data_IF_154476647721
#
_entry.id   IF_154476647721
#
_cell.length_a   1.000
_cell.length_b   1.000
_cell.length_c   1.000
_cell.angle_alpha   90.00
_cell.angle_beta   90.00
_cell.angle_gamma   90.00
#
_symmetry.space_group_name_H-M   'P 1'
#
loop_
_entity.id
_entity.type
_entity.pdbx_description
1 polymer ?
#
# COMPACT_ATOMS: atom_id res chain seq x y z
N UNK A 1 61.63 12.30 -9.95
CA UNK A 1 60.15 12.63 -9.62
C UNK A 1 59.17 12.00 -11.04
N UNK A 2 58.65 10.81 -11.03
CA UNK A 2 57.87 10.50 -11.86
C UNK A 2 56.83 10.56 -10.89
N UNK A 3 55.55 11.47 -11.49
CA UNK A 3 54.06 11.27 -11.24
C UNK A 3 53.34 10.24 -11.33
N UNK A 4 52.57 9.79 -10.59
CA UNK A 4 51.61 8.47 -10.54
C UNK A 4 50.40 9.61 -11.25
N UNK A 5 49.76 8.96 -12.40
CA UNK A 5 48.57 9.92 -12.42
C UNK A 5 48.12 7.77 -13.04
N UNK A 6 46.67 8.10 -11.97
CA UNK A 6 46.21 6.98 -11.79
C UNK A 6 45.38 7.18 -12.78
N UNK A 7 44.99 6.19 -13.64
CA UNK A 7 44.02 5.73 -14.86
C UNK A 7 42.46 5.61 -14.43
N UNK A 8 41.74 6.85 -14.66
CA UNK A 8 40.09 6.84 -14.26
C UNK A 8 39.74 5.93 -15.33
N UNK A 9 40.01 5.46 -16.21
CA UNK A 9 39.11 4.94 -17.37
C UNK A 9 38.99 4.11 -17.38
N UNK A 10 38.25 3.21 -16.29
CA UNK A 10 37.81 1.97 -15.95
C UNK A 10 36.58 1.45 -15.26
N UNK A 11 35.95 2.42 -14.77
CA UNK A 11 34.09 2.39 -13.90
C UNK A 11 33.41 2.40 -14.81
N UNK A 12 33.34 1.13 -15.45
CA UNK A 12 32.09 0.85 -16.52
C UNK A 12 30.82 1.08 -15.24
N UNK A 13 30.01 2.03 -15.14
CA UNK A 13 28.68 1.97 -14.17
C UNK A 13 27.64 0.42 -15.12
N UNK A 14 27.76 -0.31 -14.32
CA UNK A 14 26.46 -1.03 -14.91
C UNK A 14 25.22 -0.28 -15.48
N UNK A 15 24.83 -0.69 -16.57
CA UNK A 15 23.74 0.29 -16.94
C UNK A 15 22.70 -0.59 -16.15
N UNK A 16 21.91 0.36 -15.61
CA UNK A 16 20.48 -0.24 -15.31
C UNK A 16 19.96 -1.47 -16.35
N UNK A 17 19.78 -2.42 -16.35
CA UNK A 17 19.67 -3.57 -17.53
C UNK A 17 17.99 -3.13 -17.48
N UNK A 18 17.72 -3.01 -18.68
CA UNK A 18 16.15 -2.69 -19.54
C UNK A 18 15.61 -3.68 -19.71
N UNK A 19 14.92 -4.46 -19.02
CA UNK A 19 14.11 -5.81 -18.90
C UNK A 19 14.03 -5.95 -20.49
N UNK A 20 15.00 -7.07 -21.15
CA UNK A 20 15.01 -7.13 -22.86
C UNK A 20 13.66 -6.92 -23.46
N UNK A 21 13.41 -6.05 -24.22
CA UNK A 21 12.05 -5.29 -25.06
C UNK A 21 11.49 -6.82 -25.33
N UNK A 22 12.33 -8.12 -25.32
CA UNK A 22 11.41 -8.99 -26.00
C UNK A 22 10.31 -9.61 -24.56
N UNK A 23 10.74 -9.67 -23.46
CA UNK A 23 10.19 -9.90 -22.61
C UNK A 23 9.15 -8.93 -22.15
N UNK A 24 8.77 -7.58 -22.50
CA UNK A 24 8.00 -6.91 -22.36
C UNK A 24 6.99 -7.02 -23.52
N UNK A 25 7.62 -7.41 -24.46
CA UNK A 25 6.62 -7.52 -25.85
C UNK A 25 5.91 -9.00 -25.63
N UNK A 26 6.61 -10.03 -24.50
CA UNK A 26 5.65 -11.13 -24.49
C UNK A 26 4.68 -10.97 -23.46
N UNK A 27 5.10 -9.91 -22.09
CA UNK A 27 4.08 -9.57 -21.04
C UNK A 27 3.03 -8.94 -21.72
N UNK A 28 2.80 -7.85 -22.69
CA UNK A 28 1.57 -6.96 -23.40
C UNK A 28 0.66 -7.93 -23.46
N UNK A 29 0.43 -8.78 -24.02
CA UNK A 29 -0.46 -9.90 -24.73
C UNK A 29 -0.98 -10.54 -23.39
N UNK A 30 -0.41 -11.13 -22.54
CA UNK A 30 -1.03 -11.95 -21.37
C UNK A 30 -1.65 -11.04 -20.90
N UNK A 31 -1.15 -9.69 -20.66
CA UNK A 31 -1.76 -8.81 -19.39
C UNK A 31 -3.07 -8.22 -20.39
N UNK A 32 -2.81 -7.82 -21.58
CA UNK A 32 -4.06 -7.67 -22.66
C UNK A 32 -5.51 -8.77 -22.59
N UNK A 33 -4.75 -10.34 -22.70
CA UNK A 33 -5.81 -11.04 -22.48
C UNK A 33 -6.16 -11.36 -21.26
N UNK A 34 -5.49 -11.27 -20.08
CA UNK A 34 -5.71 -11.06 -18.51
C UNK A 34 -7.05 -10.11 -18.36
N UNK A 35 -6.86 -8.68 -18.77
CA UNK A 35 -7.34 -7.90 -18.63
C UNK A 35 -8.72 -7.84 -19.79
N UNK A 36 -8.95 -8.33 -20.88
CA UNK A 36 -9.55 -9.08 -21.59
C UNK A 36 -11.03 -10.38 -20.62
N UNK A 37 -10.00 -11.15 -20.88
CA UNK A 37 -10.53 -11.95 -19.81
C UNK A 37 -11.67 -11.54 -18.67
N UNK A 38 -11.03 -10.72 -17.51
CA UNK A 38 -11.50 -9.91 -16.12
C UNK A 38 -12.82 -8.58 -16.42
N UNK A 39 -12.71 -8.16 -18.04
CA UNK A 39 -13.50 -7.54 -18.48
C UNK A 39 -14.83 -8.52 -18.67
N UNK A 40 -14.52 -9.52 -19.94
CA UNK A 40 -15.89 -10.17 -20.06
C UNK A 40 -16.47 -10.96 -18.59
N UNK A 41 -15.62 -11.16 -18.00
CA UNK A 41 -16.48 -12.31 -16.05
C UNK A 41 -17.00 -11.15 -15.40
N UNK A 42 -16.79 -9.32 -15.50
CA UNK A 42 -17.27 -8.57 -14.74
C UNK A 42 -18.27 -8.36 -15.67
N UNK A 43 -18.51 -7.85 -17.18
CA UNK A 43 -19.91 -8.25 -17.86
C UNK A 43 -20.63 -9.05 -17.35
N UNK A 44 -20.33 -10.47 -17.25
CA UNK A 44 -21.21 -11.78 -17.27
C UNK A 44 -21.65 -12.00 -15.68
N UNK A 45 -21.21 -11.24 -14.69
CA UNK A 45 -21.33 -11.51 -13.51
C UNK A 45 -22.42 -10.55 -12.86
N UNK A 46 -22.97 -11.14 -11.82
CA UNK A 46 -23.85 -10.43 -10.71
C UNK A 46 -23.26 -9.25 -9.81
N UNK A 47 -23.90 -8.07 -10.20
CA UNK A 47 -23.62 -6.90 -8.87
C UNK A 47 -23.05 -7.37 -7.64
N UNK A 48 -21.78 -6.75 -6.92
CA UNK A 48 -21.81 -6.84 -5.86
C UNK A 48 -22.85 -6.59 -4.63
N UNK A 49 -22.97 -7.39 -3.44
CA UNK A 49 -23.33 -6.58 -2.37
C UNK A 49 -23.30 -5.11 -2.08
N UNK A 50 -23.99 -4.37 -2.47
CA UNK A 50 -23.28 -2.58 -2.05
C UNK A 50 -22.94 -2.63 -0.63
N UNK A 51 -23.52 -3.26 0.56
CA UNK A 51 -22.76 -3.18 1.97
C UNK A 51 -21.11 -3.75 2.22
N UNK A 52 -21.17 -4.86 1.41
CA UNK A 52 -19.93 -5.32 1.30
C UNK A 52 -18.90 -4.78 0.48
N UNK A 53 -19.27 -4.37 -0.34
CA UNK A 53 -18.61 -2.75 -1.40
C UNK A 53 -18.14 -1.74 -0.57
N UNK A 54 -19.27 -0.83 0.16
CA UNK A 54 -19.29 -0.13 0.97
C UNK A 54 -18.25 -0.08 2.12
N UNK A 55 -18.17 -1.40 2.65
CA UNK A 55 -17.88 -1.54 4.08
C UNK A 55 -15.95 -1.95 3.57
N UNK A 56 -15.70 -2.81 2.51
CA UNK A 56 -14.33 -3.18 1.88
C UNK A 56 -14.03 -1.47 1.49
N UNK A 57 -14.34 -0.80 0.85
CA UNK A 57 -13.73 0.58 0.53
C UNK A 57 -13.83 1.44 1.71
N UNK A 58 -14.72 1.51 2.31
CA UNK A 58 -14.28 2.14 3.90
C UNK A 58 -13.34 2.00 4.43
N UNK A 59 -13.36 0.90 4.97
CA UNK A 59 -12.04 0.37 5.73
C UNK A 59 -10.75 0.49 4.95
N UNK A 60 -11.07 0.20 3.52
CA UNK A 60 -9.47 0.10 2.93
C UNK A 60 -9.04 1.75 2.95
N UNK A 61 -10.40 2.51 2.84
CA UNK A 61 -9.90 4.25 2.57
C UNK A 61 -9.39 4.78 3.51
N UNK A 62 -9.90 4.48 4.91
CA UNK A 62 -9.61 4.46 6.75
C UNK A 62 -8.52 3.81 6.76
N UNK A 63 -8.06 2.82 6.50
CA UNK A 63 -6.76 2.30 6.82
C UNK A 63 -5.84 2.91 5.93
N UNK A 64 -5.99 3.15 4.62
CA UNK A 64 -4.60 4.01 4.01
C UNK A 64 -4.71 5.46 4.66
N UNK A 65 -5.24 6.16 5.05
CA UNK A 65 -5.35 7.54 5.47
C UNK A 65 -4.30 7.68 7.23
N UNK A 66 -5.56 6.63 8.00
CA UNK A 66 -4.55 6.46 9.02
C UNK A 66 -3.14 6.07 9.32
N UNK A 67 -3.07 4.31 8.68
CA UNK A 67 -1.76 4.01 8.07
C UNK A 67 -0.59 4.93 7.60
N UNK A 68 -0.85 6.09 6.29
CA UNK A 68 -0.43 7.13 6.15
C UNK A 68 0.18 8.01 7.44
N UNK A 69 -0.77 8.06 8.19
CA UNK A 69 -0.80 9.39 8.76
C UNK A 69 0.20 8.57 10.05
N UNK A 70 -0.02 7.32 10.76
CA UNK A 70 1.12 6.97 11.40
C UNK A 70 2.15 6.88 10.92
N UNK A 71 2.34 6.01 9.69
CA UNK A 71 3.76 6.51 8.53
C UNK A 71 4.95 7.40 9.04
N UNK A 72 3.84 8.37 8.79
CA UNK A 72 4.53 9.91 8.53
C UNK A 72 5.28 10.24 9.64
N UNK A 73 4.18 9.89 10.55
CA UNK A 73 4.67 10.16 12.51
C UNK A 73 6.01 9.44 12.65
N UNK A 74 5.64 8.08 12.25
CA UNK A 74 6.46 7.35 13.10
C UNK A 74 8.06 7.53 12.53
N UNK A 75 7.81 7.95 10.88
CA UNK A 75 8.87 8.69 10.02
C UNK A 75 9.99 9.64 10.33
N UNK A 76 8.58 10.88 11.08
CA UNK A 76 9.20 12.15 11.35
C UNK A 76 9.85 12.22 12.70
N UNK A 77 9.54 11.71 13.31
CA UNK A 77 9.36 11.54 15.20
C UNK A 77 9.65 9.90 15.66
N UNK A 78 9.49 9.17 15.41
CA UNK A 78 10.32 8.10 15.47
C UNK A 78 11.26 7.45 15.79
N UNK A 79 12.21 6.22 17.01
CA UNK A 79 13.22 6.08 17.07
C UNK A 79 13.98 5.62 16.06
N UNK A 80 15.54 6.28 15.31
CA UNK A 80 16.47 6.11 14.41
C UNK A 80 16.43 4.47 14.73
N UNK A 81 16.53 3.66 15.76
CA UNK A 81 16.58 2.65 15.83
C UNK A 81 15.58 2.05 17.12
N UNK A 82 15.38 0.43 16.93
CA UNK A 82 14.23 -0.43 17.36
C UNK A 82 13.17 -0.73 17.02
N UNK A 83 12.92 -0.30 15.70
CA UNK A 83 11.85 -0.07 15.13
C UNK A 83 11.58 -2.33 14.69
N UNK A 84 12.08 -3.04 14.76
CA UNK A 84 11.54 -4.29 14.32
C UNK A 84 10.62 -4.90 14.87
N UNK A 85 9.70 -4.52 15.77
CA UNK A 85 8.36 -4.55 16.52
C UNK A 85 7.65 -4.29 15.19
N UNK A 86 7.54 -3.58 14.54
CA UNK A 86 6.96 -2.87 13.49
C UNK A 86 6.65 -4.15 12.05
N UNK A 87 7.62 -4.82 12.11
CA UNK A 87 8.01 -5.78 10.98
C UNK A 87 7.44 -7.00 11.53
N UNK A 88 7.24 -7.82 12.87
CA UNK A 88 6.68 -8.65 13.78
C UNK A 88 5.27 -8.67 12.94
N UNK A 89 4.27 -8.22 12.10
CA UNK A 89 2.91 -8.81 11.83
C UNK A 89 3.39 -9.19 10.38
N UNK A 90 4.42 -9.18 9.80
CA UNK A 90 4.63 -9.89 8.39
C UNK A 90 6.09 -10.81 8.85
N UNK A 91 5.94 -11.38 9.87
CA UNK A 91 7.21 -12.34 10.33
C UNK A 91 5.84 -13.63 11.01
N UNK A 92 5.12 -12.91 12.02
CA UNK A 92 4.51 -14.35 12.43
C UNK A 92 3.59 -14.56 11.49
N UNK A 93 2.93 -15.74 11.75
CA UNK A 93 1.56 -16.19 11.47
C UNK A 93 0.27 -15.58 11.42
N UNK A 94 -0.38 -15.17 10.66
CA UNK A 94 -1.47 -14.62 10.50
C UNK A 94 -2.59 -14.97 11.52
N UNK A 95 -2.40 -16.90 12.15
CA UNK A 95 -4.04 -17.28 12.64
C UNK A 95 -3.72 -16.57 13.94
N UNK A 96 -2.66 -16.79 14.70
CA UNK A 96 -2.14 -16.94 15.76
C UNK A 96 -2.16 -15.25 16.04
N UNK A 97 -1.75 -14.29 15.27
CA UNK A 97 -1.82 -13.00 15.24
C UNK A 97 -3.35 -12.27 15.00
N UNK A 98 -4.22 -12.81 14.28
CA UNK A 98 -5.42 -12.78 14.75
C UNK A 98 -6.14 -12.94 15.72
N UNK A 99 -6.38 -14.44 16.16
CA UNK A 99 -6.07 -14.42 17.64
C UNK A 99 -6.05 -13.74 18.34
N UNK A 100 -4.99 -13.35 18.45
CA UNK A 100 -4.22 -12.76 19.53
C UNK A 100 -5.25 -11.07 19.36
N UNK A 101 -5.38 -10.50 18.68
CA UNK A 101 -6.19 -9.43 18.45
C UNK A 101 -7.94 -9.67 18.74
N UNK A 102 -8.20 -10.59 18.33
CA UNK A 102 -9.27 -11.25 18.59
C UNK A 102 -9.42 -10.91 20.24
N UNK A 103 -8.79 -11.78 21.06
CA UNK A 103 -8.87 -12.11 22.55
C UNK A 103 -8.95 -10.36 23.22
N UNK A 104 -8.09 -9.83 22.49
CA UNK A 104 -7.95 -8.68 23.28
C UNK A 104 -9.30 -7.39 23.05
N UNK A 105 -9.56 -7.49 22.25
CA UNK A 105 -11.23 -6.95 21.49
C UNK A 105 -12.25 -7.73 22.50
N UNK A 106 -11.65 -8.27 23.10
CA UNK A 106 -13.20 -9.13 23.72
C UNK A 106 -13.03 -8.82 24.86
N UNK A 107 -11.60 -8.86 25.56
CA UNK A 107 -11.42 -7.94 26.47
C UNK A 107 -11.90 -6.70 26.83
N UNK A 108 -12.03 -5.92 25.89
CA UNK A 108 -11.75 -4.66 26.12
C UNK A 108 -13.50 -4.39 25.41
N UNK A 109 -14.33 -5.57 25.53
CA UNK A 109 -15.89 -5.66 24.59
C UNK A 109 -15.40 -4.38 23.76
N UNK A 110 -14.53 -4.50 22.65
CA UNK A 110 -14.88 -4.00 21.19
C UNK A 110 -15.04 -4.76 20.14
N UNK A 111 -15.33 -6.01 20.53
CA UNK A 111 -15.81 -7.11 19.50
C UNK A 111 -17.08 -6.78 18.78
N UNK A 112 -16.72 -6.53 17.53
CA UNK A 112 -18.10 -6.43 15.91
C UNK A 112 -18.35 -5.13 15.81
N UNK A 113 -17.68 -4.16 16.32
CA UNK A 113 -17.69 -2.64 15.98
C UNK A 113 -16.19 -2.58 14.86
N UNK A 114 -17.01 -1.29 13.85
CA UNK A 114 -16.28 -1.42 12.23
C UNK A 114 -14.81 -0.81 13.13
N UNK A 115 -14.34 0.28 14.38
CA UNK A 115 -13.19 0.77 14.22
C UNK A 115 -12.33 -0.58 14.46
N UNK A 116 -12.87 -1.48 15.58
CA UNK A 116 -11.82 -2.73 15.72
C UNK A 116 -11.56 -3.17 14.68
N UNK A 117 -12.33 -3.47 13.91
CA UNK A 117 -11.71 -4.43 12.17
C UNK A 117 -10.90 -3.17 11.86
N UNK A 118 -10.77 -1.59 11.54
CA UNK A 118 -9.89 -0.85 11.23
C UNK A 118 -8.43 -0.97 11.56
N UNK A 119 -8.66 -0.85 13.36
CA UNK A 119 -7.50 -1.78 13.95
C UNK A 119 -6.67 -3.00 13.36
N UNK A 120 -7.64 -4.11 13.54
CA UNK A 120 -7.33 -5.05 12.72
C UNK A 120 -6.50 -5.18 11.30
N UNK A 121 -7.16 -4.26 10.98
CA UNK A 121 -6.47 -3.85 9.18
C UNK A 121 -5.07 -3.38 9.18
N UNK A 122 -4.90 -2.16 10.25
CA UNK A 122 -3.72 -1.35 10.34
C UNK A 122 -2.45 -1.91 10.83
N UNK A 123 -2.88 -3.17 11.72
CA UNK A 123 -1.40 -3.76 11.76
C UNK A 123 -0.95 -4.36 10.83
N UNK A 124 -1.42 -4.68 9.59
CA UNK A 124 -0.95 -5.44 8.69
C UNK A 124 -0.62 -4.05 7.67
N UNK A 125 -1.40 -3.11 7.23
CA UNK A 125 -1.60 -2.03 6.21
C UNK A 125 -0.21 -1.06 6.94
N UNK A 126 0.13 -0.73 8.05
CA UNK A 126 0.68 -0.17 8.55
C UNK A 126 2.27 -0.18 8.14
N UNK A 127 3.05 -1.79 8.44
CA UNK A 127 4.01 -2.15 7.87
C UNK A 127 4.43 -2.56 6.72
N UNK A 128 3.51 -3.01 5.60
CA UNK A 128 3.72 -2.76 4.16
C UNK A 128 3.62 -1.23 3.89
N UNK A 129 3.40 -0.28 4.34
CA UNK A 129 3.79 1.08 4.19
C UNK A 129 4.58 1.61 3.95
N UNK A 130 5.16 1.43 5.53
CA UNK A 130 6.75 1.37 5.94
C UNK A 130 7.78 1.16 5.07
N UNK A 131 7.31 -0.24 4.59
CA UNK A 131 8.54 -0.63 3.76
C UNK A 131 8.32 -0.46 2.42
N UNK A 132 7.64 0.69 1.68
CA UNK A 132 7.65 1.45 1.07
C UNK A 132 8.17 3.23 1.18
N UNK A 133 7.88 3.50 2.21
CA UNK A 133 8.37 4.51 2.23
C UNK A 133 9.83 5.32 2.83
N UNK A 134 9.91 3.96 4.05
CA UNK A 134 11.51 4.02 4.82
C UNK A 134 12.45 4.29 3.96
N UNK A 135 12.69 3.77 3.23
CA UNK A 135 13.83 3.81 1.89
C UNK A 135 13.66 5.27 1.51
N UNK A 136 13.14 5.73 1.02
CA UNK A 136 12.32 7.15 0.15
C UNK A 136 12.70 8.37 1.61
N UNK A 137 12.41 7.92 2.58
CA UNK A 137 12.60 8.74 3.56
C UNK A 137 13.98 8.53 3.96
N UNK A 138 14.77 7.69 4.10
CA UNK A 138 16.17 7.73 4.04
C UNK A 138 17.00 8.23 2.92
N UNK A 139 16.66 8.63 1.82
CA UNK A 139 17.35 8.81 0.51
C UNK A 139 17.08 10.09 0.07
N UNK A 140 16.08 10.78 1.40
CA UNK A 140 16.32 12.45 1.18
C UNK A 140 17.27 13.31 1.17
N UNK A 141 17.70 14.18 0.43
CA UNK A 141 18.90 14.78 0.92
C UNK A 141 18.92 15.86 2.40
N UNK A 142 19.40 15.43 3.04
CA UNK A 142 19.57 16.39 4.30
C UNK A 142 19.98 17.75 4.58
N UNK A 143 20.93 18.30 3.16
CA UNK A 143 21.30 19.52 2.95
C UNK A 143 20.10 20.60 2.85
N UNK A 144 19.01 19.95 2.21
CA UNK A 144 17.94 20.89 1.89
C UNK A 144 17.16 21.34 3.13
N UNK A 145 17.19 20.37 4.18
CA UNK A 145 16.80 20.67 5.39
C UNK A 145 17.24 21.66 6.61
N UNK A 146 18.73 21.36 6.27
CA UNK A 146 19.83 22.41 6.98
C UNK A 146 19.55 24.12 6.37
N UNK A 147 19.56 23.65 4.80
CA UNK A 147 19.19 24.90 3.89
C UNK A 147 18.04 25.98 4.74
N UNK A 148 17.10 25.33 4.46
CA UNK A 148 15.83 25.66 5.31
C UNK A 148 15.84 26.14 6.67
N UNK A 149 16.57 25.95 7.02
CA UNK A 149 16.85 25.89 8.93
C UNK A 149 17.64 27.40 8.49
N UNK A 150 18.30 27.78 7.90
CA UNK A 150 19.18 28.75 8.05
C UNK A 150 18.29 29.77 7.23
N UNK A 151 17.11 29.67 6.50
CA UNK A 151 16.72 30.52 6.07
C UNK A 151 15.51 30.90 6.61
N UNK A 152 15.57 30.36 8.17
CA UNK A 152 14.68 30.71 9.14
C UNK A 152 13.38 29.81 9.00
N UNK A 153 12.93 28.46 8.39
CA UNK A 153 11.81 27.99 8.36
C UNK A 153 11.72 26.93 9.37
N UNK A 154 10.43 26.51 10.26
CA UNK A 154 10.25 25.94 11.24
C UNK A 154 9.89 24.48 10.58
N UNK A 155 10.22 23.31 11.62
CA UNK A 155 10.09 22.40 11.31
C UNK A 155 8.37 21.43 10.19
N UNK A 156 7.55 22.38 10.64
CA UNK A 156 6.33 21.84 10.39
C UNK A 156 6.24 22.65 9.03
N UNK A 157 7.00 23.87 8.52
CA UNK A 157 6.92 24.76 7.37
C UNK A 157 7.97 23.06 6.11
N UNK A 158 8.96 22.62 6.98
CA UNK A 158 9.87 21.93 6.10
C UNK A 158 9.13 20.72 5.66
N UNK A 159 8.09 20.31 6.88
CA UNK A 159 7.77 18.96 6.72
C UNK A 159 6.88 18.97 5.69
N UNK A 160 5.49 20.13 5.37
CA UNK A 160 5.00 20.36 4.41
C UNK A 160 5.07 20.55 3.29
N UNK A 161 6.25 21.86 2.96
CA UNK A 161 6.58 22.47 1.43
C UNK A 161 7.90 21.41 1.20
N UNK A 162 8.77 21.14 2.19
CA UNK A 162 10.14 20.42 1.66
C UNK A 162 9.79 18.61 1.29
N UNK A 163 9.62 18.08 2.43
CA UNK A 163 9.70 16.75 3.08
C UNK A 163 8.33 15.70 2.54
N UNK A 164 7.66 16.08 2.25
CA UNK A 164 5.68 15.32 1.96
C UNK A 164 5.68 15.56 0.37
N UNK A 165 6.10 16.80 -0.42
CA UNK A 165 6.29 17.04 -1.48
C UNK A 165 7.33 15.84 -2.23
N UNK A 166 7.78 15.93 -1.23
CA UNK A 166 9.36 14.51 -1.99
C UNK A 166 8.85 13.45 -1.69
N UNK A 167 8.18 13.13 -1.22
CA UNK A 167 7.70 11.83 -0.71
C UNK A 167 6.06 11.13 -1.54
N UNK A 168 6.42 12.66 -2.03
CA UNK A 168 4.32 11.97 -3.02
C UNK A 168 4.56 11.06 -3.89
N UNK A 169 5.37 10.41 -4.72
CA UNK A 169 5.65 9.19 -5.53
C UNK A 169 5.72 8.26 -4.89
N UNK A 170 6.36 7.91 -3.85
CA UNK A 170 6.21 6.65 -2.61
C UNK A 170 5.06 6.64 -1.50
N UNK A 171 4.71 7.95 -1.45
CA UNK A 171 3.41 8.07 -0.61
C UNK A 171 2.41 7.14 -1.51
N UNK A 172 2.04 7.63 -2.88
CA UNK A 172 1.23 7.21 -3.79
C UNK A 172 1.45 6.08 -3.86
N UNK A 173 2.07 5.07 -3.57
CA UNK A 173 3.15 3.70 -3.60
C UNK A 173 2.38 2.91 -2.89
N UNK A 174 2.59 3.92 -1.65
CA UNK A 174 2.22 3.07 -0.22
C UNK A 174 1.21 3.04 -0.38
N UNK A 175 -0.21 4.02 -0.15
CA UNK A 175 -1.23 4.54 -0.02
C UNK A 175 -2.31 2.72 -1.41
N UNK A 176 -1.18 2.88 -2.43
CA UNK A 176 -2.13 1.63 -3.27
C UNK A 176 -2.01 0.58 -2.64
N UNK A 177 -0.59 0.39 -1.94
CA UNK A 177 -0.02 -1.15 -1.19
C UNK A 177 -1.33 -1.26 -0.21
N UNK A 178 -1.38 -0.17 0.75
CA UNK A 178 -2.11 0.06 1.76
C UNK A 178 -3.51 -0.32 1.23
N UNK A 179 -4.00 -0.09 0.72
CA UNK A 179 -5.33 -0.03 0.27
C UNK A 179 -5.61 -1.79 -0.31
N UNK A 180 -4.46 -2.39 -1.38
CA UNK A 180 -5.02 -3.93 -1.53
C UNK A 180 -4.55 -5.01 -0.74
N UNK A 181 -3.44 -4.50 0.14
CA UNK A 181 -3.79 -5.19 1.60
C UNK A 181 -4.69 -4.75 2.43
N UNK A 182 -5.34 -4.04 2.50
CA UNK A 182 -6.51 -3.95 3.41
C UNK A 182 -7.82 -4.76 2.64
N UNK A 183 -8.22 -4.45 1.48
CA UNK A 183 -9.25 -5.19 0.82
C UNK A 183 -8.77 -6.92 0.83
N UNK A 184 -7.37 -7.34 1.06
CA UNK A 184 -8.26 -8.81 0.78
C UNK A 184 -7.92 -9.63 1.90
N UNK A 185 -7.92 -8.57 3.70
CA UNK A 185 -7.92 -8.98 4.59
C UNK A 185 -9.17 -9.68 5.37
N UNK A 186 -9.15 -10.51 5.39
CA UNK A 186 -10.02 -11.95 5.77
C UNK A 186 -9.90 -12.23 7.18
N UNK A 187 -9.05 -12.60 7.61
CA UNK A 187 -9.20 -13.01 9.15
C UNK A 187 -9.02 -12.17 10.10
N UNK A 188 -8.64 -11.06 9.99
CA UNK A 188 -8.77 -9.77 10.92
C UNK A 188 -10.66 -9.52 11.27
N UNK A 189 -11.17 -9.47 9.39
CA UNK A 189 -12.61 -8.67 9.40
C UNK A 189 -13.49 -9.51 9.75
N UNK A 190 -13.31 -10.93 9.72
CA UNK A 190 -14.33 -12.18 9.79
C UNK A 190 -14.52 -12.41 11.73
N UNK A 191 -13.11 -12.21 12.32
CA UNK A 191 -12.95 -12.51 13.84
C UNK A 191 -13.66 -11.45 14.61
N UNK A 192 -12.74 -9.94 13.94
CA UNK A 192 -13.01 -8.54 14.64
C UNK A 192 -14.21 -8.23 14.73
N UNK A 193 -14.99 -8.44 13.33
CA UNK A 193 -16.03 -7.80 12.99
C UNK A 193 -17.07 -9.13 13.46
N UNK A 194 -17.11 -9.81 13.94
CA UNK A 194 -18.33 -11.18 14.46
C UNK A 194 -19.01 -11.31 13.91
N UNK A 195 -18.52 -11.14 12.60
CA UNK A 195 -20.14 -11.76 11.02
C UNK A 195 -21.13 -10.14 10.89
N UNK A 196 -20.68 -9.24 11.77
CA UNK A 196 -21.68 -8.17 11.36
C UNK A 196 -21.17 -7.28 10.29
N UNK A 197 -19.58 -7.11 9.93
CA UNK A 197 -19.46 -6.13 8.68
C UNK A 197 -18.88 -7.06 7.78
N UNK A 198 -20.09 -7.17 6.82
CA UNK A 198 -19.46 -7.80 5.55
C UNK A 198 -18.41 -7.13 4.23
N UNK A 199 -17.39 -7.69 4.14
CA UNK A 199 -16.50 -7.15 3.09
C UNK A 199 -16.54 -7.89 1.91
N UNK A 200 -16.20 -7.57 0.78
CA UNK A 200 -15.90 -8.64 -0.78
C UNK A 200 -15.22 -10.18 0.03
N UNK A 201 -14.18 -9.81 0.99
CA UNK A 201 -13.36 -11.36 0.69
C UNK A 201 -14.26 -11.87 2.01
N UNK A 202 -14.98 -11.40 2.51
CA UNK A 202 -15.45 -12.38 3.74
C UNK A 202 -16.71 -13.21 3.00
N UNK A 203 -17.42 -12.18 2.23
CA UNK A 203 -18.16 -12.93 1.58
C UNK A 203 -17.84 -13.78 0.30
N UNK A 204 -16.49 -13.55 -0.74
CA UNK A 204 -16.60 -14.47 -1.24
C UNK A 204 -16.15 -15.46 -0.78
N UNK A 205 -15.75 -15.95 0.07
CA UNK A 205 -15.17 -17.08 1.19
C UNK A 205 -16.62 -17.76 1.90
N UNK A 206 -17.11 -17.04 2.17
CA UNK A 206 -19.04 -17.67 2.47
C UNK A 206 -19.39 -18.30 1.75
N UNK A 207 -19.26 -17.66 0.27
CA UNK A 207 -20.26 -18.47 -0.88
C UNK A 207 -19.25 -19.30 -1.90
N UNK A 208 -17.88 -19.54 -1.37
CA UNK A 208 -17.00 -20.36 -1.97
C UNK A 208 -17.30 -22.12 -1.32
N UNK A 209 -18.00 -21.96 0.06
CA UNK A 209 -18.62 -23.18 0.85
C UNK A 209 -20.26 -23.68 0.11
N UNK A 210 -20.45 -23.41 -0.77
CA UNK A 210 -21.97 -23.61 -1.35
C UNK A 210 -22.49 -22.34 -1.88
N UNK A 211 -22.40 -21.31 -2.32
CA UNK A 211 -23.05 -20.83 -3.33
C UNK A 211 -22.89 -20.89 -4.43
N UNK A 212 -23.83 -19.59 -5.31
CA UNK A 212 -23.84 -19.59 -6.82
C UNK A 212 -22.45 -19.35 -7.27
N UNK A 213 -21.46 -19.96 -8.22
CA UNK A 213 -20.49 -19.75 -8.64
C UNK A 213 -20.45 -18.46 -9.57
N UNK A 214 -21.48 -18.03 -9.97
CA UNK A 214 -21.34 -17.06 -10.65
C UNK A 214 -21.40 -15.74 -9.36
N UNK A 215 -21.94 -15.80 -8.60
CA UNK A 215 -21.47 -14.56 -7.25
C UNK A 215 -20.60 -14.78 -6.62
N UNK A 216 -20.06 -15.85 -6.81
CA UNK A 216 -18.55 -16.06 -6.24
C UNK A 216 -17.46 -15.42 -7.37
N UNK A 217 -17.78 -15.35 -8.39
CA UNK A 217 -17.07 -14.78 -9.41
C UNK A 217 -16.76 -13.60 -9.40
N UNK A 218 -18.03 -13.10 -9.47
CA UNK A 218 -18.86 -11.57 -8.83
C UNK A 218 -17.82 -10.86 -7.78
N UNK A 219 -17.70 -11.86 -7.09
CA UNK A 219 -17.02 -10.97 -5.59
C UNK A 219 -15.23 -11.40 -6.07
N UNK A 220 -14.87 -12.29 -6.50
CA UNK A 220 -13.59 -12.46 -6.96
C UNK A 220 -13.09 -11.21 -7.61
N UNK A 221 -13.75 -10.74 -8.97
CA UNK A 221 -13.40 -10.36 -9.56
C UNK A 221 -13.49 -8.68 -9.29
N UNK A 222 -14.32 -7.81 -8.04
CA UNK A 222 -14.17 -6.82 -7.40
C UNK A 222 -13.37 -7.22 -6.28
N UNK A 223 -12.70 -8.10 -6.08
CA UNK A 223 -11.48 -7.92 -5.10
C UNK A 223 -10.35 -7.50 -5.91
N UNK A 224 -9.74 -7.85 -7.35
CA UNK A 224 -9.37 -7.70 -7.71
C UNK A 224 -9.28 -6.55 -9.00
N UNK A 225 -10.48 -5.66 -9.62
CA UNK A 225 -10.58 -4.84 -10.04
C UNK A 225 -10.33 -3.91 -9.07
N UNK A 226 -10.81 -3.68 -7.61
CA UNK A 226 -10.29 -2.66 -6.62
C UNK A 226 -9.29 -2.01 -6.69
N UNK A 227 -8.22 -2.71 -6.42
CA UNK A 227 -6.51 -2.65 -6.56
C UNK A 227 -6.05 -2.27 -7.55
N UNK A 228 -6.36 -3.04 -8.56
CA UNK A 228 -6.02 -2.35 -9.72
C UNK A 228 -6.14 -1.09 -10.35
N UNK A 229 -7.68 -0.79 -9.96
CA UNK A 229 -8.25 0.88 -10.16
C UNK A 229 -7.19 1.83 -9.21
N UNK A 230 -7.02 1.21 -8.03
CA UNK A 230 -6.74 1.85 -7.52
C UNK A 230 -4.82 2.25 -7.42
N UNK A 231 -4.18 1.20 -7.81
CA UNK A 231 -2.83 1.45 -8.45
C UNK A 231 -2.95 1.83 -9.79
N UNK A 232 -3.51 2.07 -10.82
CA UNK A 232 -3.44 2.90 -12.03
C UNK A 232 -4.07 4.29 -11.49
N UNK A 233 -4.82 4.51 -11.01
CA UNK A 233 -5.18 6.37 -10.66
C UNK A 233 -3.79 6.57 -9.88
N UNK A 234 -3.00 6.28 -8.72
CA UNK A 234 -1.86 6.53 -8.17
C UNK A 234 -0.75 6.44 -8.93
N UNK A 235 -0.70 6.01 -10.06
CA UNK A 235 0.54 5.90 -11.35
C UNK A 235 0.36 7.00 -11.77
N UNK A 236 -1.08 7.07 -12.39
CA UNK A 236 -1.50 8.48 -13.12
C UNK A 236 -1.00 9.86 -12.35
N UNK A 237 -1.44 9.32 -11.24
CA UNK A 237 -1.43 10.88 -10.28
C UNK A 237 -0.12 11.05 -10.21
N UNK A 238 0.90 9.94 -10.06
CA UNK A 238 1.87 9.87 -9.82
C UNK A 238 3.00 10.71 -10.99
N UNK A 239 2.52 9.94 -12.50
CA UNK A 239 2.68 10.64 -13.44
C UNK A 239 2.68 11.96 -13.72
N UNK A 240 1.40 12.55 -13.31
CA UNK A 240 1.38 14.02 -13.63
C UNK A 240 1.83 14.84 -12.81
N UNK A 241 1.89 14.81 -11.18
CA UNK A 241 2.75 15.28 -10.24
C UNK A 241 4.63 15.26 -11.06
N UNK A 242 4.78 14.25 -11.52
CA UNK A 242 6.22 14.36 -12.30
C UNK A 242 6.68 15.38 -13.53
N UNK A 243 5.19 15.28 -13.77
CA UNK A 243 5.10 16.13 -15.46
C UNK A 243 5.28 17.70 -14.99
N UNK A 244 4.88 18.11 -14.34
CA UNK A 244 4.64 19.81 -13.45
C UNK A 244 5.95 19.70 -12.99
N UNK A 245 6.68 18.74 -12.45
CA UNK A 245 7.87 19.72 -11.55
C UNK A 245 9.52 19.25 -12.49
N UNK A 246 8.93 18.68 -13.90
CA UNK A 246 9.69 19.12 -15.43
C UNK A 246 10.05 19.83 -15.93
N UNK A 247 9.09 20.84 -15.80
CA UNK A 247 8.68 21.95 -16.34
C UNK A 247 8.82 23.35 -15.73
N UNK A 248 9.67 22.66 -14.34
CA UNK A 248 9.99 23.83 -13.51
C UNK A 248 11.96 23.55 -13.29
N UNK A 249 12.68 23.20 -14.34
CA UNK A 249 13.92 22.93 -14.32
C UNK A 249 14.15 23.69 -15.83
#
# INVERSE_FOLDING_TARGET
QRQYQPDLHGVRHPHPHALPGRLLAALLPLSGLLGALLLAGLARSAPPQMDALGNSLGLALAACALGAAVCLLWLACGPARGDGWVWLPLVLPALPLADGQYRLALYAWLDGDWWTVLWGHLLWVVPWMLFILRPAWRQRDPRLTVVARTLGWGSTRIFWLLTLPSLTRPLLTALAVGFSVSITQYLPTLWLGAGRIPTLTSQAVALSSGGEAQTLAAQALWQLLLPAVCFTLTALLAWLAGRYRRGLR
#
